data_IF_978921290009
#
_entry.id   IF_978921290009
#
_cell.length_a   1.000
_cell.length_b   1.000
_cell.length_c   1.000
_cell.angle_alpha   90.00
_cell.angle_beta   90.00
_cell.angle_gamma   90.00
#
_symmetry.space_group_name_H-M   'P 1'
#
loop_
_entity.id
_entity.type
_entity.pdbx_description
1 polymer ?
#
# COMPACT_ATOMS: atom_id res chain seq x y z
N UNK A 1 7.30 7.13 -7.67
CA UNK A 1 5.92 6.35 -8.87
C UNK A 1 4.86 5.81 -7.31
N UNK A 2 3.74 7.17 -7.33
CA UNK A 2 3.68 7.14 -6.21
C UNK A 2 1.85 6.63 -6.88
N UNK A 3 1.42 5.56 -5.92
CA UNK A 3 0.38 4.75 -6.35
C UNK A 3 -0.50 5.12 -4.61
N UNK A 4 -2.05 5.19 -5.34
CA UNK A 4 -2.96 4.65 -4.63
C UNK A 4 -3.41 3.38 -4.42
N UNK A 5 -3.45 2.67 -2.83
CA UNK A 5 -3.85 1.12 -3.06
C UNK A 5 -5.35 1.00 -2.43
N UNK A 6 -5.70 0.28 -2.84
CA UNK A 6 -7.28 -0.57 -2.24
C UNK A 6 -6.82 -1.15 -0.96
N UNK A 7 -7.73 -1.08 -0.17
CA UNK A 7 -7.76 -1.65 1.37
C UNK A 7 -7.42 -2.97 1.35
N UNK A 8 -6.50 -3.51 1.89
CA UNK A 8 -6.11 -4.95 2.07
C UNK A 8 -5.55 -5.46 3.34
N UNK A 9 -6.32 -6.49 3.40
CA UNK A 9 -5.25 -7.72 4.84
C UNK A 9 -5.77 -6.97 5.67
N UNK A 10 -5.33 -6.36 6.94
CA UNK A 10 -5.18 -5.86 7.69
C UNK A 10 -5.83 -4.40 7.64
N UNK A 11 -5.27 -3.64 6.41
CA UNK A 11 -6.10 -2.44 6.56
C UNK A 11 -6.81 -2.19 6.19
N UNK A 12 -7.82 -1.44 6.95
CA UNK A 12 -9.06 -1.66 6.43
C UNK A 12 -9.79 -0.14 5.66
N UNK A 13 -8.76 0.93 5.54
CA UNK A 13 -9.07 1.84 4.87
C UNK A 13 -7.92 2.02 3.46
N UNK A 14 -8.12 2.59 2.44
CA UNK A 14 -7.08 3.36 1.62
C UNK A 14 -6.37 3.80 1.95
N UNK A 15 -4.74 3.70 0.77
CA UNK A 15 -3.71 4.36 1.86
C UNK A 15 -2.52 4.88 0.25
N UNK A 16 -2.00 5.62 0.05
CA UNK A 16 -1.04 5.75 -0.18
C UNK A 16 0.22 5.54 0.04
N UNK A 17 1.19 4.97 -1.41
CA UNK A 17 2.65 5.01 -1.13
C UNK A 17 3.54 4.87 -2.42
N UNK A 18 4.67 4.57 -2.69
CA UNK A 18 5.93 4.49 -3.38
C UNK A 18 6.11 3.13 -3.80
N UNK A 19 5.76 2.73 -4.82
CA UNK A 19 6.83 1.63 -5.09
C UNK A 19 8.12 1.38 -4.89
N UNK A 20 8.35 0.40 -4.18
CA UNK A 20 9.51 0.10 -3.74
C UNK A 20 10.42 -1.10 -4.74
N UNK A 21 9.12 -1.71 -5.18
CA UNK A 21 9.37 -3.36 -6.13
C UNK A 21 8.42 -4.01 -6.86
N UNK A 22 8.38 -4.29 -8.17
CA UNK A 22 7.62 -4.84 -9.13
C UNK A 22 7.86 -6.15 -9.62
N UNK A 23 7.02 -6.82 -8.85
CA UNK A 23 6.83 -8.10 -9.38
C UNK A 23 6.09 -8.50 -10.36
N UNK A 24 5.44 -9.97 -10.59
CA UNK A 24 5.16 -10.01 -11.83
C UNK A 24 3.58 -9.77 -12.06
N UNK A 25 2.69 -9.92 -10.34
CA UNK A 25 1.50 -9.49 -10.65
C UNK A 25 1.12 -8.64 -8.91
N UNK A 26 2.25 -8.45 -9.02
CA UNK A 26 2.09 -7.14 -7.39
C UNK A 26 2.93 -6.75 -7.07
N UNK A 27 3.04 -5.55 -6.11
CA UNK A 27 3.94 -4.60 -6.18
C UNK A 27 4.31 -4.24 -4.81
N UNK A 28 5.58 -4.15 -4.20
CA UNK A 28 5.87 -3.88 -2.62
C UNK A 28 5.36 -2.37 -3.03
N UNK A 29 4.67 -1.97 -1.65
CA UNK A 29 4.41 -0.41 -1.37
C UNK A 29 5.03 0.18 -0.28
N UNK A 30 5.77 1.03 -0.02
CA UNK A 30 6.19 1.96 0.83
C UNK A 30 5.20 2.66 1.42
N UNK A 31 4.29 2.54 2.34
CA UNK A 31 3.04 3.21 2.57
C UNK A 31 3.71 4.67 3.50
N UNK A 32 2.92 5.98 3.06
CA UNK A 32 3.57 7.28 2.97
C UNK A 32 1.97 7.83 3.82
N UNK A 33 0.77 7.91 2.92
CA UNK A 33 -0.02 8.23 3.68
C UNK A 33 -1.36 7.18 3.86
N UNK A 34 -2.22 7.30 5.18
CA UNK A 34 -2.87 5.71 5.59
C UNK A 34 -3.89 7.03 6.96
N UNK A 35 -4.89 5.75 7.24
CA UNK A 35 -5.76 6.47 8.07
C UNK A 35 -5.04 6.20 9.63
N UNK A 36 -5.48 7.23 10.67
CA UNK A 36 -4.94 6.51 11.63
C UNK A 36 -5.35 5.85 12.63
N UNK A 37 -6.67 5.11 12.21
CA UNK A 37 -7.12 3.75 12.55
C UNK A 37 -6.28 2.68 11.88
N UNK A 38 -5.38 2.54 11.32
CA UNK A 38 -4.80 1.75 10.78
C UNK A 38 -3.14 1.40 11.22
N UNK A 39 -3.11 2.78 12.25
CA UNK A 39 -1.36 2.91 12.73
C UNK A 39 -1.01 1.50 12.80
N UNK A 40 -1.56 1.09 14.06
CA UNK A 40 -1.03 -0.21 14.28
C UNK A 40 -0.96 -1.72 13.46
N UNK A 41 -2.06 -1.87 12.21
CA UNK A 41 -1.83 -3.03 11.23
C UNK A 41 -0.26 -2.11 10.35
N UNK A 42 -0.72 -0.78 10.24
CA UNK A 42 0.68 -0.58 9.10
C UNK A 42 1.75 -0.46 9.90
N UNK A 43 2.43 -0.55 11.12
CA UNK A 43 3.10 -0.55 12.05
C UNK A 43 3.76 -2.01 12.02
N UNK A 44 2.80 -2.89 12.39
CA UNK A 44 2.92 -4.57 11.96
C UNK A 44 3.39 -5.00 10.48
N UNK A 45 3.16 -4.31 9.62
CA UNK A 45 3.70 -4.70 8.11
C UNK A 45 5.16 -4.07 8.10
N UNK A 46 5.28 -3.34 9.70
CA UNK A 46 7.31 -2.22 8.78
C UNK A 46 6.72 -1.36 8.09
N UNK A 47 5.35 -0.48 7.69
CA UNK A 47 5.52 0.42 7.01
C UNK A 47 4.87 -0.54 5.48
N UNK A 48 4.97 -1.54 4.81
CA UNK A 48 5.13 -1.92 3.49
C UNK A 48 4.35 -3.10 3.66
N UNK A 49 3.24 -2.89 2.19
CA UNK A 49 2.47 -3.69 1.50
C UNK A 49 2.43 -3.87 0.38
N UNK A 50 2.33 -5.59 0.00
CA UNK A 50 2.07 -6.55 -1.11
C UNK A 50 0.74 -6.05 -1.68
N UNK A 51 0.50 -5.45 -2.81
CA UNK A 51 -0.86 -5.19 -3.75
C UNK A 51 -0.40 -5.70 -4.95
N UNK A 52 -1.99 -6.01 -5.56
CA UNK A 52 -1.78 -6.38 -6.70
C UNK A 52 -2.09 -5.52 -7.85
N UNK A 53 -1.32 -5.92 -8.78
CA UNK A 53 -1.02 -4.37 -9.73
C UNK A 53 -2.35 -4.07 -10.32
N UNK A 54 -3.62 -4.94 -10.59
CA UNK A 54 -5.06 -4.34 -10.79
C UNK A 54 -5.82 -3.95 -9.65
N UNK A 55 -5.44 -3.57 -8.33
CA UNK A 55 -5.81 -2.73 -7.35
C UNK A 55 -5.00 -1.51 -7.06
N UNK A 56 -4.32 -1.06 -7.45
CA UNK A 56 -3.24 0.40 -7.44
C UNK A 56 -3.75 1.27 -8.86
N UNK A 57 -3.99 2.05 -8.29
CA UNK A 57 -3.55 3.33 -9.61
C UNK A 57 -2.85 4.37 -9.64
N UNK A 58 -2.01 4.45 -10.52
CA UNK A 58 -0.81 5.49 -10.80
C UNK A 58 -1.27 6.68 -10.58
N UNK A 59 -0.71 7.31 -9.80
CA UNK A 59 -1.34 8.84 -9.23
C UNK A 59 0.00 9.97 -10.15
N UNK A 60 1.45 9.90 -9.81
CA UNK A 60 2.50 10.48 -10.25
C UNK A 60 3.46 9.65 -10.73
#
# INVERSE_FOLDING_TARGET
MIVKCTKFGSIEHDFTGEIEKVYENSVLVAIKEHDAADDMAISELNQRAIVRKSEIEIIE
#
